data_IF_427134210571
#
_entry.id   IF_427134210571
#
_cell.length_a   1.000
_cell.length_b   1.000
_cell.length_c   1.000
_cell.angle_alpha   90.00
_cell.angle_beta   90.00
_cell.angle_gamma   90.00
#
_symmetry.space_group_name_H-M   'P 1'
#
loop_
_entity.id
_entity.type
_entity.pdbx_description
1 polymer ?
#
# COMPACT_ATOMS: atom_id res chain seq x y z
N UNK A 1 39.86 19.90 -18.78
CA UNK A 1 40.74 18.71 -18.80
C UNK A 1 40.25 17.48 -18.16
N UNK A 2 39.07 16.68 -18.34
CA UNK A 2 38.43 15.40 -17.52
C UNK A 2 38.70 14.23 -18.56
N UNK A 3 38.52 14.65 -20.09
CA UNK A 3 38.49 13.72 -20.75
C UNK A 3 39.85 12.76 -21.12
N UNK A 4 40.74 13.49 -20.28
CA UNK A 4 42.40 12.82 -20.80
C UNK A 4 42.58 11.35 -19.63
N UNK A 5 41.42 11.60 -17.91
CA UNK A 5 41.61 10.29 -17.24
C UNK A 5 40.25 9.09 -17.11
N UNK A 6 39.24 9.65 -18.00
CA UNK A 6 38.21 9.19 -18.38
C UNK A 6 37.96 8.45 -19.59
N UNK A 7 37.95 7.18 -20.27
CA UNK A 7 37.69 6.79 -21.24
C UNK A 7 35.91 6.38 -21.00
N UNK A 8 35.15 7.39 -21.89
CA UNK A 8 33.77 7.08 -21.78
C UNK A 8 33.18 6.41 -22.40
N UNK A 9 33.28 5.59 -23.26
CA UNK A 9 32.95 4.43 -23.49
C UNK A 9 32.94 3.10 -22.26
N UNK A 10 34.10 3.06 -21.75
CA UNK A 10 33.99 2.28 -20.60
C UNK A 10 33.29 2.82 -19.54
N UNK A 11 33.18 4.35 -19.34
CA UNK A 11 32.41 4.56 -18.43
C UNK A 11 30.56 4.50 -18.51
N UNK A 12 30.37 4.67 -19.86
CA UNK A 12 29.07 4.05 -20.13
C UNK A 12 28.42 2.66 -19.91
N UNK A 13 29.65 1.91 -20.11
CA UNK A 13 29.22 0.27 -20.24
C UNK A 13 28.97 -0.11 -19.00
N UNK A 14 30.13 0.46 -18.06
CA UNK A 14 29.74 0.33 -16.43
C UNK A 14 28.86 0.71 -15.79
N UNK A 15 27.87 2.01 -16.25
CA UNK A 15 26.92 2.40 -15.63
C UNK A 15 25.74 2.08 -15.95
N UNK A 16 26.06 1.26 -17.34
CA UNK A 16 24.79 0.47 -18.06
C UNK A 16 25.18 -0.64 -17.17
N UNK A 17 25.42 -1.56 -16.72
CA UNK A 17 25.96 -2.78 -16.32
C UNK A 17 25.41 -2.29 -14.64
N UNK A 18 25.83 -1.95 -14.18
CA UNK A 18 25.19 -1.10 -12.70
C UNK A 18 23.96 -0.65 -12.73
N UNK A 19 23.14 -0.28 -13.37
CA UNK A 19 21.61 0.04 -13.81
C UNK A 19 20.86 -0.89 -13.60
N UNK A 20 21.58 -2.04 -14.87
CA UNK A 20 20.66 -3.53 -15.31
C UNK A 20 21.15 -4.10 -13.96
N UNK A 21 22.19 -4.47 -12.92
CA UNK A 21 22.23 -5.00 -11.84
C UNK A 21 21.61 -4.49 -10.63
N UNK A 22 21.14 -3.29 -10.13
CA UNK A 22 19.90 -2.69 -9.56
C UNK A 22 18.39 -2.80 -10.16
N UNK A 23 18.23 -2.69 -11.31
CA UNK A 23 16.58 -3.38 -11.83
C UNK A 23 16.90 -4.93 -11.26
N UNK A 24 17.38 -5.82 -11.56
CA UNK A 24 17.50 -6.86 -11.42
C UNK A 24 17.19 -7.33 -10.11
N UNK A 25 17.79 -6.83 -9.28
CA UNK A 25 18.24 -7.00 -7.87
C UNK A 25 16.66 -6.31 -6.59
N UNK A 26 16.01 -5.35 -7.58
CA UNK A 26 15.22 -4.89 -6.57
C UNK A 26 14.26 -5.98 -6.09
N UNK A 27 13.80 -5.68 -5.29
CA UNK A 27 12.90 -6.42 -4.78
C UNK A 27 11.26 -6.04 -5.15
N UNK A 28 10.44 -7.13 -5.10
CA UNK A 28 9.09 -6.59 -5.10
C UNK A 28 8.45 -5.60 -4.36
N UNK A 29 7.66 -4.84 -4.53
CA UNK A 29 6.91 -3.90 -3.67
C UNK A 29 6.04 -4.82 -3.15
N UNK A 30 5.76 -4.71 -1.74
CA UNK A 30 5.11 -5.45 -0.62
C UNK A 30 3.55 -4.63 -0.75
N UNK A 31 2.64 -4.90 -1.30
CA UNK A 31 0.80 -4.74 -0.81
C UNK A 31 0.69 -5.02 0.46
N UNK A 32 0.69 -4.17 1.55
CA UNK A 32 -0.17 -4.20 3.26
C UNK A 32 -1.52 -3.81 2.98
N UNK A 33 -2.37 -4.52 3.08
CA UNK A 33 -3.69 -4.60 3.26
C UNK A 33 -3.77 -4.36 4.54
N UNK A 34 -3.67 -3.30 4.77
CA UNK A 34 -4.59 -2.41 6.18
C UNK A 34 -5.99 -1.91 6.01
N UNK A 35 -6.75 -2.36 6.86
CA UNK A 35 -7.96 -1.02 7.19
C UNK A 35 -7.88 -0.07 7.28
N UNK A 36 -8.77 1.20 6.83
CA UNK A 36 -9.11 2.52 7.39
C UNK A 36 -9.39 2.23 8.64
N UNK A 37 -8.71 2.95 9.53
CA UNK A 37 -8.62 3.40 11.17
C UNK A 37 -8.63 5.05 11.48
N UNK A 38 -9.40 5.45 12.18
CA UNK A 38 -9.57 6.95 12.49
C UNK A 38 -8.21 7.79 12.63
N UNK A 39 -6.93 7.04 13.26
CA UNK A 39 -5.46 7.21 13.28
C UNK A 39 -4.86 7.06 11.86
N UNK A 40 -4.98 6.45 10.68
CA UNK A 40 -4.53 6.36 9.79
C UNK A 40 -5.16 6.15 8.46
N UNK A 41 -6.28 6.70 8.57
CA UNK A 41 -7.01 6.89 6.70
C UNK A 41 -6.97 8.55 6.37
N UNK A 42 -6.42 9.31 7.03
CA UNK A 42 -5.62 10.32 6.86
C UNK A 42 -4.43 10.81 5.80
N UNK A 43 -3.66 9.10 6.17
CA UNK A 43 -1.81 9.62 5.82
C UNK A 43 -1.99 8.11 4.67
N UNK A 44 -2.93 7.37 4.13
CA UNK A 44 -3.54 6.33 3.67
C UNK A 44 -4.29 6.26 1.88
N UNK A 45 -3.57 6.07 0.87
CA UNK A 45 -4.66 6.06 0.30
C UNK A 45 -5.16 4.63 -0.45
N UNK A 46 -6.31 4.40 -0.50
CA UNK A 46 -6.76 3.12 -0.76
C UNK A 46 -7.10 2.61 -2.14
N UNK A 47 -6.89 1.48 -2.61
CA UNK A 47 -7.16 1.35 -3.85
C UNK A 47 -8.27 -0.13 -4.12
N UNK A 48 -9.41 0.28 -4.77
CA UNK A 48 -9.81 -1.04 -5.33
C UNK A 48 -9.57 -2.34 -5.63
N UNK A 49 -10.58 -2.93 -6.18
CA UNK A 49 -10.06 -4.05 -7.16
C UNK A 49 -10.58 -3.44 -8.49
N UNK A 50 -11.40 -2.90 -8.83
CA UNK A 50 -11.27 -1.77 -10.03
C UNK A 50 -10.35 -0.92 -10.04
N UNK A 51 -9.22 -0.70 -9.55
CA UNK A 51 -7.74 0.56 -10.05
C UNK A 51 -8.36 1.85 -9.73
N UNK A 52 -9.71 2.22 -8.82
CA UNK A 52 -9.91 3.45 -8.13
C UNK A 52 -9.23 3.57 -7.08
N UNK A 53 -8.51 4.59 -6.91
CA UNK A 53 -8.17 5.13 -5.88
C UNK A 53 -9.03 6.11 -4.64
N UNK A 54 -9.34 5.84 -3.58
CA UNK A 54 -10.26 6.30 -2.47
C UNK A 54 -9.44 7.07 -1.77
N UNK A 55 -9.81 7.80 -0.61
CA UNK A 55 -9.50 8.43 0.57
C UNK A 55 -10.58 8.56 1.56
N UNK A 56 -10.29 7.80 2.51
CA UNK A 56 -11.90 7.76 3.72
C UNK A 56 -11.32 9.07 4.52
N UNK A 57 -12.32 9.50 5.34
CA UNK A 57 -12.52 10.85 6.02
C UNK A 57 -13.02 10.30 7.24
N UNK A 58 -13.02 10.16 8.40
CA UNK A 58 -13.60 9.89 9.77
C UNK A 58 -13.73 11.19 10.11
N UNK A 59 -15.37 11.01 10.83
CA UNK A 59 -15.78 12.05 11.12
C UNK A 59 -15.95 11.47 12.90
N UNK A 60 -15.41 12.07 13.51
CA UNK A 60 -15.47 11.98 15.41
C UNK A 60 -16.97 12.30 15.87
N UNK A 61 -17.76 12.11 16.12
CA UNK A 61 -19.23 12.10 16.60
C UNK A 61 -18.86 11.46 18.03
N UNK A 62 -20.02 12.40 19.09
CA UNK A 62 -20.53 11.85 20.15
C UNK A 62 -21.04 10.49 20.64
N UNK A 63 -19.90 9.77 21.35
CA UNK A 63 -20.61 8.20 21.62
C UNK A 63 -22.01 7.91 21.93
N UNK A 64 -22.98 7.50 21.52
CA UNK A 64 -24.25 7.29 22.03
C UNK A 64 -24.75 6.87 23.30
N UNK A 65 -25.46 7.19 24.31
CA UNK A 65 -25.42 6.57 25.37
C UNK A 65 -25.97 5.26 25.54
N UNK A 66 -26.76 5.02 24.39
CA UNK A 66 -27.26 3.85 23.80
C UNK A 66 -26.73 2.93 23.51
N UNK A 67 -26.09 1.72 24.08
CA UNK A 67 -25.07 1.20 23.83
C UNK A 67 -25.58 0.10 22.46
N UNK A 68 -26.72 0.04 22.40
CA UNK A 68 -27.26 -0.67 21.19
C UNK A 68 -26.96 -0.44 19.64
N UNK A 69 -26.59 0.93 19.83
CA UNK A 69 -26.33 2.11 18.43
C UNK A 69 -25.02 1.95 18.24
N UNK A 70 -24.12 1.29 18.59
CA UNK A 70 -22.73 1.01 18.62
C UNK A 70 -22.48 0.12 17.86
N UNK A 71 -21.99 0.59 16.82
CA UNK A 71 -21.49 -1.21 16.34
C UNK A 71 -20.30 -1.40 16.57
N UNK A 72 -20.16 -2.94 17.25
CA UNK A 72 -18.99 -3.79 17.68
C UNK A 72 -18.38 -4.09 16.24
N UNK A 73 -17.19 -3.97 15.31
CA UNK A 73 -16.71 -4.67 14.57
C UNK A 73 -15.56 -5.94 15.13
N UNK A 74 -16.23 -7.23 15.41
CA UNK A 74 -15.45 -8.10 15.22
C UNK A 74 -13.78 -8.08 14.78
N UNK A 75 -12.89 -8.56 15.84
CA UNK A 75 -11.59 -8.74 15.40
C UNK A 75 -11.95 -10.10 14.12
N UNK A 76 -11.64 -9.93 13.20
CA UNK A 76 -11.34 -10.97 12.05
C UNK A 76 -10.17 -11.66 12.15
N UNK A 77 -10.56 -12.37 12.99
CA UNK A 77 -8.86 -13.43 13.29
C UNK A 77 -9.20 -14.23 11.99
N UNK A 78 -7.87 -13.99 10.86
CA UNK A 78 -8.07 -14.27 9.73
C UNK A 78 -7.15 -16.17 10.10
N UNK A 79 -8.43 -16.72 9.27
CA UNK A 79 -8.35 -18.39 8.97
C UNK A 79 -7.40 -17.82 7.47
N UNK A 80 -6.61 -18.41 7.52
CA UNK A 80 -5.63 -18.28 6.56
C UNK A 80 -6.20 -19.69 5.32
N UNK A 81 -7.87 -19.30 4.43
CA UNK A 81 -8.23 -20.44 3.69
C UNK A 81 -8.72 -19.18 2.80
N UNK A 82 -7.59 -18.92 1.42
CA UNK A 82 -8.30 -18.78 0.34
C UNK A 82 -9.17 -19.61 -0.44
N UNK A 83 -10.61 -18.81 -0.27
CA UNK A 83 -11.78 -19.03 -0.85
C UNK A 83 -12.44 -17.95 -1.12
N UNK A 84 -12.75 -16.84 -1.85
CA UNK A 84 -13.84 -16.15 -2.01
C UNK A 84 -14.98 -16.22 -1.39
N UNK A 85 -15.66 -15.35 -0.84
CA UNK A 85 -16.60 -14.66 -0.51
C UNK A 85 -16.50 -13.28 -0.03
N UNK A 86 -17.45 -12.45 -1.72
CA UNK A 86 -17.64 -11.02 -1.17
C UNK A 86 -18.51 -10.38 0.04
N UNK A 87 -17.44 -9.96 0.70
CA UNK A 87 -18.56 -9.28 1.41
C UNK A 87 -18.97 -8.45 1.33
N UNK A 88 -20.96 -8.34 1.38
CA UNK A 88 -21.58 -7.54 0.65
C UNK A 88 -21.14 -6.60 1.74
N UNK A 89 -21.26 -4.81 1.59
CA UNK A 89 -21.14 -3.85 2.04
C UNK A 89 -22.59 -3.00 2.00
N UNK A 90 -23.62 -4.09 1.94
CA UNK A 90 -24.88 -3.13 2.11
C UNK A 90 -26.02 -3.20 3.34
N UNK A 91 -25.49 -2.09 4.19
CA UNK A 91 -26.65 -1.22 4.58
C UNK A 91 -26.11 0.44 5.10
#
# INVERSE_FOLDING_TARGET
MISKFIDFKVFLISLAVGLLFVYLYQEPQSIIYTYPTPDNVDNLKFKDKANNCYKFGALEIICPSNKSNINNIPIQSGESNIIDNPVNFNN
#
